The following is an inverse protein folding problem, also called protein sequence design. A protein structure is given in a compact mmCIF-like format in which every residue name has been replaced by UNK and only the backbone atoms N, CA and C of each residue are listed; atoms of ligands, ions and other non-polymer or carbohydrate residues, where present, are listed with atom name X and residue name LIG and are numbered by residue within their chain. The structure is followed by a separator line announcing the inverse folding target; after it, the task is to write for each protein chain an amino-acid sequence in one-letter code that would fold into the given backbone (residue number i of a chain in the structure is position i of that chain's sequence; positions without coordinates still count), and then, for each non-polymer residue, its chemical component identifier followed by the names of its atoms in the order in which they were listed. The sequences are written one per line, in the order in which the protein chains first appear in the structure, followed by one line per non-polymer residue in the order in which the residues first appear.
data_IF_310823257987
#
_entry.id   IF_310823257987
#
_cell.length_a   1.000
_cell.length_b   1.000
_cell.length_c   1.000
_cell.angle_alpha   90.00
_cell.angle_beta   90.00
_cell.angle_gamma   90.00
#
_symmetry.space_group_name_H-M   'P 1'
#
loop_
_entity.id
_entity.type
_entity.pdbx_description
1 polymer ?
#
# COMPACT_ATOMS: atom_id res chain seq x y z
N UNK A 1 -51.65 -12.10 -41.01
CA UNK A 1 -50.93 -10.86 -40.11
C UNK A 1 -49.32 -11.73 -39.25
N UNK A 2 -48.02 -11.38 -39.98
CA UNK A 2 -46.81 -11.87 -39.94
C UNK A 2 -45.57 -10.61 -40.12
N UNK A 3 -45.29 -9.95 -38.95
CA UNK A 3 -43.89 -9.09 -38.49
C UNK A 3 -44.29 -8.05 -37.61
N UNK A 4 -43.38 -8.02 -36.57
CA UNK A 4 -42.24 -7.44 -36.02
C UNK A 4 -41.54 -8.58 -35.59
N UNK A 5 -40.30 -9.15 -36.27
CA UNK A 5 -38.77 -9.56 -35.78
C UNK A 5 -38.18 -8.60 -35.29
N UNK A 6 -37.37 -8.97 -34.20
CA UNK A 6 -35.78 -8.30 -33.62
C UNK A 6 -36.04 -6.91 -32.66
N UNK A 7 -35.36 -6.93 -31.86
CA UNK A 7 -34.42 -5.70 -30.74
C UNK A 7 -34.63 -5.90 -29.94
N UNK A 8 -34.16 -7.27 -28.76
CA UNK A 8 -34.04 -7.00 -28.03
C UNK A 8 -32.19 -7.40 -27.84
N UNK A 9 -31.88 -6.10 -27.67
CA UNK A 9 -30.17 -6.22 -27.19
C UNK A 9 -29.74 -7.17 -25.76
N UNK A 10 -29.18 -7.95 -26.11
CA UNK A 10 -28.44 -8.30 -25.14
C UNK A 10 -27.85 -7.40 -24.09
N UNK A 11 -27.32 -8.36 -22.82
CA UNK A 11 -27.07 -7.52 -21.26
C UNK A 11 -25.43 -6.98 -21.58
N UNK A 12 -25.42 -5.91 -21.83
CA UNK A 12 -24.19 -5.01 -22.48
C UNK A 12 -24.45 -3.98 -21.37
N UNK A 13 -24.01 -4.32 -20.38
CA UNK A 13 -23.81 -3.08 -18.95
C UNK A 13 -22.63 -3.07 -17.66
N UNK A 14 -22.11 -4.24 -18.00
CA UNK A 14 -21.13 -4.58 -17.00
C UNK A 14 -19.83 -4.08 -17.04
N UNK A 15 -19.17 -3.45 -18.01
CA UNK A 15 -17.80 -3.51 -18.44
C UNK A 15 -17.56 -2.29 -18.63
N UNK A 16 -18.41 -0.98 -18.57
CA UNK A 16 -18.19 0.42 -18.26
C UNK A 16 -18.33 0.51 -16.78
N UNK A 17 -19.13 0.45 -15.82
CA UNK A 17 -19.65 0.70 -14.97
C UNK A 17 -18.63 0.21 -13.89
N UNK A 18 -18.30 -0.59 -14.10
CA UNK A 18 -17.37 -2.00 -13.19
C UNK A 18 -16.08 -0.60 -12.99
N UNK A 19 -15.40 -0.39 -14.64
CA UNK A 19 -14.18 0.16 -14.68
C UNK A 19 -14.34 1.81 -13.48
N UNK A 20 -15.35 2.22 -13.70
CA UNK A 20 -15.52 3.55 -13.30
C UNK A 20 -15.55 3.30 -11.62
N UNK A 21 -16.48 2.38 -11.50
CA UNK A 21 -16.32 1.82 -10.13
C UNK A 21 -14.88 1.66 -9.89
N UNK A 22 -14.48 0.90 -10.23
CA UNK A 22 -12.95 0.37 -9.90
C UNK A 22 -11.90 1.62 -9.39
N UNK A 23 -12.17 2.11 -10.84
CA UNK A 23 -11.36 3.68 -10.59
C UNK A 23 -11.59 4.29 -9.04
N UNK A 24 -12.89 4.76 -9.25
CA UNK A 24 -13.71 5.40 -8.00
C UNK A 24 -13.21 4.56 -6.39
N UNK A 25 -13.60 3.58 -6.47
CA UNK A 25 -12.64 2.49 -5.23
C UNK A 25 -11.00 2.69 -5.16
N UNK A 26 -10.51 2.41 -6.21
CA UNK A 26 -8.81 2.80 -5.92
C UNK A 26 -8.51 4.13 -5.42
N UNK A 27 -9.30 5.46 -5.90
CA UNK A 27 -8.97 6.77 -5.61
C UNK A 27 -9.63 6.84 -4.25
N UNK A 28 -10.25 6.28 -3.64
CA UNK A 28 -10.97 5.94 -2.23
C UNK A 28 -10.27 5.45 -1.37
N UNK A 29 -9.54 3.89 -1.84
CA UNK A 29 -8.14 3.54 -0.98
C UNK A 29 -7.28 4.25 -0.71
N UNK A 30 -6.81 5.13 -2.05
CA UNK A 30 -5.97 5.84 -2.04
C UNK A 30 -5.42 6.97 -1.04
N UNK A 31 -6.79 7.74 -0.75
CA UNK A 31 -6.88 9.14 0.16
C UNK A 31 -7.50 8.02 1.77
N UNK A 32 -7.97 7.06 1.38
CA UNK A 32 -7.70 6.29 2.99
C UNK A 32 -6.31 5.69 3.75
N UNK A 33 -5.97 5.30 2.51
CA UNK A 33 -4.39 5.11 2.75
C UNK A 33 -3.35 6.16 3.37
N UNK A 34 -3.60 7.34 2.66
CA UNK A 34 -3.19 8.68 2.78
C UNK A 34 -3.58 9.27 4.07
N UNK A 35 -5.07 9.21 4.65
CA UNK A 35 -5.30 10.27 5.56
C UNK A 35 -4.66 8.88 7.01
N UNK A 36 -4.88 7.47 6.72
CA UNK A 36 -4.60 6.69 7.83
C UNK A 36 -3.20 6.58 8.20
N UNK A 37 -2.22 7.15 7.03
CA UNK A 37 -0.59 7.09 6.49
C UNK A 37 -0.56 8.27 7.57
N UNK A 38 -0.83 9.39 7.84
CA UNK A 38 -0.98 11.07 8.30
C UNK A 38 -1.40 10.90 10.25
N UNK A 39 -2.17 9.90 10.12
CA UNK A 39 -2.95 9.65 11.31
C UNK A 39 -1.50 9.12 12.01
N UNK A 40 -0.98 7.70 11.85
CA UNK A 40 0.54 6.93 12.18
C UNK A 40 1.53 7.82 11.88
N UNK A 41 1.65 8.72 11.69
CA UNK A 41 2.83 9.55 10.74
C UNK A 41 4.35 9.58 11.93
N UNK A 42 3.92 9.39 12.87
CA UNK A 42 4.84 9.57 14.19
C UNK A 42 5.30 7.81 14.28
N UNK A 43 4.46 6.92 14.31
CA UNK A 43 4.91 5.97 14.15
C UNK A 43 5.84 4.91 12.96
N UNK A 44 4.82 5.41 12.23
CA UNK A 44 5.77 4.91 10.88
C UNK A 44 6.85 5.60 10.90
N UNK A 45 7.81 6.78 10.77
CA UNK A 45 8.87 7.21 11.05
C UNK A 45 9.77 6.89 12.69
N UNK A 46 9.22 6.66 13.29
CA UNK A 46 9.34 5.51 14.23
C UNK A 46 9.73 4.41 14.04
N UNK A 47 9.32 3.80 13.29
CA UNK A 47 9.93 2.39 13.37
C UNK A 47 10.93 2.42 11.70
N UNK A 48 10.87 3.45 10.82
CA UNK A 48 11.62 3.41 9.72
C UNK A 48 12.67 3.95 10.33
N UNK A 49 13.01 5.02 11.61
CA UNK A 49 14.14 5.35 12.13
C UNK A 49 14.98 3.95 12.90
N UNK A 50 14.07 3.25 13.20
CA UNK A 50 14.53 1.83 13.90
C UNK A 50 14.96 1.08 12.95
N UNK A 51 14.60 1.03 11.51
CA UNK A 51 14.80 -0.12 10.53
C UNK A 51 16.45 0.63 10.11
N UNK A 52 16.28 1.63 10.02
CA UNK A 52 17.67 2.80 9.34
C UNK A 52 18.30 2.53 10.30
N UNK A 53 18.23 2.53 11.82
CA UNK A 53 19.41 1.84 12.34
C UNK A 53 20.34 0.50 12.60
N UNK A 54 19.30 0.18 12.01
CA UNK A 54 20.21 -1.80 11.87
C UNK A 54 20.99 -1.99 10.70
N UNK A 55 22.07 -2.21 11.54
CA UNK A 55 23.43 -2.34 10.84
C UNK A 55 23.67 -3.99 10.30
N UNK A 56 22.75 -4.98 10.97
CA UNK A 56 22.64 -6.37 10.71
C UNK A 56 22.00 -6.94 9.12
N UNK A 57 21.08 -5.92 8.40
CA UNK A 57 20.20 -6.70 7.80
C UNK A 57 21.07 -7.35 6.62
N UNK A 58 20.56 -8.22 5.85
CA UNK A 58 21.05 -8.85 4.44
C UNK A 58 21.68 -7.61 3.47
N UNK A 59 22.51 -7.93 2.49
CA UNK A 59 22.78 -6.75 1.54
C UNK A 59 21.51 -7.03 0.60
N UNK A 60 20.86 -8.07 0.63
CA UNK A 60 19.47 -7.50 -0.23
C UNK A 60 18.34 -6.67 0.06
N UNK A 61 18.58 -6.29 1.05
CA UNK A 61 17.96 -5.15 1.98
C UNK A 61 18.79 -3.66 1.71
N UNK A 62 19.98 -3.55 1.52
CA UNK A 62 20.52 -2.45 1.15
C UNK A 62 20.11 -0.89 0.08
N UNK A 63 19.33 -2.08 -1.24
CA UNK A 63 18.56 -1.08 -2.36
C UNK A 63 17.28 -0.74 -1.17
N UNK A 64 16.46 -1.37 -0.18
CA UNK A 64 15.25 -1.34 0.32
C UNK A 64 15.38 -0.02 1.62
N UNK A 65 16.42 -0.04 2.32
CA UNK A 65 17.71 0.46 2.86
C UNK A 65 17.57 2.40 2.35
N UNK A 66 18.27 2.24 1.10
CA UNK A 66 18.33 3.77 0.55
C UNK A 66 16.78 4.22 0.32
N UNK A 67 15.59 3.26 0.11
CA UNK A 67 14.41 3.53 -0.53
C UNK A 67 14.03 4.37 0.90
N UNK A 68 14.25 3.68 1.93
CA UNK A 68 13.17 4.00 3.20
C UNK A 68 14.10 5.00 3.52
N UNK A 69 15.21 5.70 3.39
CA UNK A 69 16.06 6.88 3.71
C UNK A 69 15.69 7.93 2.78
N UNK A 70 15.16 7.50 1.40
CA UNK A 70 14.71 8.71 0.37
C UNK A 70 13.14 8.87 1.39
N UNK A 71 12.26 7.83 1.59
CA UNK A 71 11.00 8.05 2.15
C UNK A 71 11.18 8.95 3.23
N UNK A 72 12.22 8.91 4.38
CA UNK A 72 12.16 9.46 5.26
C UNK A 72 12.62 11.28 5.47
N UNK A 73 13.00 11.52 4.44
CA UNK A 73 13.06 12.98 3.48
C UNK A 73 12.05 13.76 3.14
N UNK A 74 10.85 12.77 2.91
CA UNK A 74 9.90 13.27 1.90
C UNK A 74 9.03 13.67 3.52
N UNK A 75 8.10 14.93 3.25
CA UNK A 75 7.20 15.21 4.13
C UNK A 75 5.86 13.92 4.52
N UNK A 76 5.36 13.57 3.41
CA UNK A 76 4.46 12.70 3.22
C UNK A 76 4.63 11.54 3.59
N UNK A 77 4.08 10.82 5.00
CA UNK A 77 4.31 9.45 5.22
C UNK A 77 3.49 8.62 4.67
N UNK A 78 2.65 8.75 3.80
CA UNK A 78 2.25 7.80 2.55
C UNK A 78 3.37 7.15 2.10
N UNK A 79 4.84 8.09 1.60
CA UNK A 79 5.83 7.39 0.92
C UNK A 79 6.40 6.32 1.77
N UNK A 80 6.01 6.53 2.88
CA UNK A 80 6.95 5.31 3.89
C UNK A 80 6.47 3.96 3.81
N UNK A 81 5.27 3.88 3.87
CA UNK A 81 4.30 2.83 3.51
C UNK A 81 4.62 1.92 2.56
N UNK A 82 5.53 2.17 1.52
CA UNK A 82 5.48 0.71 0.55
C UNK A 82 7.02 0.59 0.92
N UNK A 83 8.04 1.23 1.21
CA UNK A 83 9.51 0.64 1.48
C UNK A 83 9.06 -0.28 3.08
N UNK A 84 8.36 0.30 4.02
CA UNK A 84 8.52 -0.41 4.74
C UNK A 84 7.63 -1.73 5.07
N UNK A 85 6.88 -2.13 3.85
CA UNK A 85 6.09 -3.08 3.25
C UNK A 85 7.00 -4.41 2.66
N UNK A 86 7.95 -3.56 1.91
CA UNK A 86 8.96 -4.22 1.46
C UNK A 86 10.26 -4.27 1.70
N UNK A 87 10.60 -3.70 3.13
CA UNK A 87 10.82 -4.40 4.19
C UNK A 87 10.56 -5.30 5.22
N UNK A 88 9.51 -5.44 5.54
CA UNK A 88 9.12 -6.55 6.01
C UNK A 88 9.51 -7.83 6.24
N UNK A 89 9.73 -8.82 4.71
CA UNK A 89 10.17 -9.91 4.71
C UNK A 89 11.45 -10.01 5.28
N UNK A 90 12.16 -9.40 5.18
CA UNK A 90 13.77 -9.16 5.25
C UNK A 90 13.64 -9.12 7.36
N UNK A 91 12.79 -8.11 7.67
CA UNK A 91 12.74 -8.42 9.44
C UNK A 91 12.10 -9.48 9.78
N UNK A 92 11.47 -10.51 9.23
CA UNK A 92 10.77 -11.61 10.06
C UNK A 92 11.90 -12.26 10.09
N UNK A 93 13.24 -12.52 9.11
CA UNK A 93 14.17 -13.30 10.07
C UNK A 93 14.89 -12.83 11.13
N UNK A 94 15.45 -11.92 11.34
CA UNK A 94 16.41 -11.23 12.11
C UNK A 94 15.69 -10.33 12.98
N UNK A 95 14.83 -9.52 12.88
CA UNK A 95 14.28 -9.13 13.94
C UNK A 95 12.39 -9.18 13.94
N UNK A 96 11.96 -10.24 14.47
CA UNK A 96 10.40 -10.56 14.47
C UNK A 96 10.11 -9.89 15.24
N UNK A 97 10.53 -8.89 16.30
CA UNK A 97 9.46 -8.07 17.15
C UNK A 97 9.73 -6.90 16.42
N UNK A 98 9.93 -6.48 15.70
CA UNK A 98 10.30 -4.96 14.04
C UNK A 98 9.37 -5.69 13.05
N UNK A 99 8.82 -6.40 12.59
CA UNK A 99 8.02 -6.68 12.06
C UNK A 99 6.69 -7.39 12.62
N UNK A 100 6.39 -7.42 13.98
CA UNK A 100 5.09 -7.77 14.84
C UNK A 100 4.87 -5.91 14.78
N UNK A 101 5.31 -5.07 15.14
CA UNK A 101 5.30 -3.84 15.46
C UNK A 101 4.85 -3.46 13.78
N UNK A 102 5.16 -3.64 13.05
CA UNK A 102 4.73 -3.24 11.99
C UNK A 102 3.30 -3.40 11.33
N UNK A 103 3.35 -5.29 11.61
CA UNK A 103 1.74 -5.63 11.56
C UNK A 103 0.85 -5.08 12.70
N UNK A 104 1.26 -4.14 13.65
CA UNK A 104 0.14 -3.29 14.52
C UNK A 104 -0.14 -2.35 14.23
N UNK A 105 0.65 -1.72 13.20
CA UNK A 105 0.29 -0.64 12.34
C UNK A 105 -0.31 -1.02 10.72
N UNK A 106 -0.20 -1.84 10.02
CA UNK A 106 -1.01 -2.12 9.03
C UNK A 106 -2.46 -2.54 9.35
N UNK A 107 -3.31 -2.02 8.66
CA UNK A 107 -4.69 -2.39 9.13
C UNK A 107 -4.94 -3.63 8.29
N UNK A 108 -5.63 -4.61 8.85
CA UNK A 108 -5.89 -5.69 8.64
C UNK A 108 -6.63 -5.55 7.07
#
# INVERSE_FOLDING_TARGET
ERRYLRGRPGPAGTTGEQRVQATRERRAAERTTATWARRNAADLRRIAGQIAALTDLPPAAHTLLSKLHAALAHDDPAELIRPLTDTRPHLTGTHPDLAAQLDTLTPP
#
